data_IF_542263703935
#
_entry.id   IF_542263703935
#
_cell.length_a   1.000
_cell.length_b   1.000
_cell.length_c   1.000
_cell.angle_alpha   90.00
_cell.angle_beta   90.00
_cell.angle_gamma   90.00
#
_symmetry.space_group_name_H-M   'P 1'
#
loop_
_entity.id
_entity.type
_entity.pdbx_description
1 polymer ?
#
# COMPACT_ATOMS: atom_id res chain seq x y z
N UNK A 1 -5.33 -97.29 44.92
CA UNK A 1 -3.74 -97.26 45.46
C UNK A 1 -3.43 -96.21 44.14
N UNK A 2 -2.39 -95.45 44.69
CA UNK A 2 -1.75 -94.53 43.98
C UNK A 2 -1.72 -93.45 42.74
N UNK A 3 -2.13 -92.22 43.90
CA UNK A 3 -1.81 -90.46 43.41
C UNK A 3 -1.16 -90.57 41.99
N UNK A 4 -1.32 -89.27 41.65
CA UNK A 4 -0.88 -87.99 41.47
C UNK A 4 -1.24 -87.47 40.01
N UNK A 5 -2.43 -85.93 40.78
CA UNK A 5 -2.16 -84.52 40.31
C UNK A 5 -1.31 -84.20 38.82
N UNK A 6 -2.59 -83.58 38.31
CA UNK A 6 -2.42 -82.19 37.32
C UNK A 6 -3.32 -81.57 36.66
N UNK A 7 -3.21 -80.30 37.70
CA UNK A 7 -3.80 -78.78 37.25
C UNK A 7 -5.26 -78.91 36.23
N UNK A 8 -6.03 -78.18 36.58
CA UNK A 8 -6.80 -77.27 36.43
C UNK A 8 -7.78 -76.97 35.92
N UNK A 9 -8.78 -76.09 36.68
CA UNK A 9 -9.84 -75.62 36.33
C UNK A 9 -10.06 -75.02 35.34
N UNK A 10 -11.02 -74.53 34.21
CA UNK A 10 -12.17 -73.83 34.06
C UNK A 10 -13.23 -74.48 32.59
N UNK A 11 -14.47 -74.53 33.28
CA UNK A 11 -15.17 -75.28 32.40
C UNK A 11 -16.09 -73.85 31.62
N UNK A 12 -16.66 -74.79 30.34
CA UNK A 12 -17.74 -74.31 29.72
C UNK A 12 -16.97 -72.92 29.25
N UNK A 13 -17.66 -72.05 28.14
CA UNK A 13 -18.65 -73.02 26.54
C UNK A 13 -18.19 -72.09 25.27
N UNK A 14 -17.84 -72.28 24.66
CA UNK A 14 -18.28 -72.14 23.14
C UNK A 14 -19.17 -71.46 22.85
N UNK A 15 -20.55 -70.63 23.31
CA UNK A 15 -21.10 -70.41 22.82
C UNK A 15 -22.03 -68.85 23.25
N UNK A 16 -21.02 -68.36 24.47
CA UNK A 16 -21.53 -66.96 24.82
C UNK A 16 -20.39 -65.71 25.16
N UNK A 17 -19.93 -65.68 23.56
CA UNK A 17 -18.82 -63.87 23.82
C UNK A 17 -18.94 -63.61 22.57
N UNK A 18 -20.07 -63.30 22.12
CA UNK A 18 -20.73 -62.97 20.81
C UNK A 18 -21.56 -61.86 21.24
N UNK A 19 -21.61 -61.30 22.21
CA UNK A 19 -22.85 -59.93 22.69
C UNK A 19 -21.97 -59.59 23.51
N UNK A 20 -20.57 -58.53 23.28
CA UNK A 20 -20.88 -56.87 24.04
C UNK A 20 -19.23 -56.43 23.02
N UNK A 21 -19.42 -55.02 22.75
CA UNK A 21 -17.95 -54.51 22.50
C UNK A 21 -17.27 -55.01 21.30
N UNK A 22 -17.87 -54.10 20.35
CA UNK A 22 -17.29 -53.34 18.92
C UNK A 22 -16.26 -52.37 19.24
N UNK A 23 -15.22 -53.09 19.15
CA UNK A 23 -13.79 -52.20 18.82
C UNK A 23 -13.34 -52.20 17.38
N UNK A 24 -14.10 -52.12 16.78
CA UNK A 24 -13.79 -52.09 15.39
C UNK A 24 -12.00 -50.89 15.47
N UNK A 25 -11.11 -51.61 15.69
CA UNK A 25 -9.81 -50.71 15.23
C UNK A 25 -9.57 -50.04 13.98
N UNK A 26 -9.80 -48.92 13.82
CA UNK A 26 -10.35 -48.18 13.21
C UNK A 26 -8.86 -47.75 12.72
N UNK A 27 -7.74 -48.39 11.80
CA UNK A 27 -7.02 -47.75 10.71
C UNK A 27 -7.61 -46.48 9.85
N UNK A 28 -7.73 -45.22 11.07
CA UNK A 28 -8.28 -44.70 10.48
C UNK A 28 -6.73 -43.95 9.82
N UNK A 29 -6.21 -43.85 8.82
CA UNK A 29 -5.42 -43.06 8.22
C UNK A 29 -5.63 -41.67 7.78
N UNK A 30 -5.09 -41.13 8.97
CA UNK A 30 -5.27 -39.70 9.09
C UNK A 30 -4.84 -38.95 7.86
N UNK A 31 -5.07 -39.60 6.67
CA UNK A 31 -4.37 -38.00 5.88
C UNK A 31 -4.02 -36.97 6.49
N UNK A 32 -2.87 -36.24 6.63
CA UNK A 32 -2.13 -35.25 6.99
C UNK A 32 -2.05 -34.95 5.66
N UNK A 33 -3.40 -34.22 5.13
CA UNK A 33 -2.59 -33.34 4.04
C UNK A 33 -1.99 -31.85 4.35
N UNK A 34 -0.71 -31.81 4.43
CA UNK A 34 -0.25 -30.78 4.67
C UNK A 34 -0.60 -29.66 3.78
N UNK A 35 -1.05 -28.53 4.46
CA UNK A 35 -1.53 -27.92 4.05
C UNK A 35 -0.45 -26.98 3.28
N UNK A 36 -0.30 -27.05 1.77
CA UNK A 36 0.73 -26.71 1.42
C UNK A 36 0.44 -25.12 1.30
N UNK A 37 1.16 -24.32 2.04
CA UNK A 37 1.41 -22.92 2.44
C UNK A 37 1.12 -22.30 0.75
N UNK A 38 0.41 -21.83 0.40
CA UNK A 38 0.41 -21.12 -0.96
C UNK A 38 0.69 -20.25 -0.74
N UNK A 39 2.07 -20.11 -1.89
CA UNK A 39 3.00 -19.06 -2.20
C UNK A 39 2.25 -17.45 -2.29
N UNK A 40 2.47 -16.91 -1.26
CA UNK A 40 1.50 -15.22 -1.81
C UNK A 40 1.13 -15.09 -3.63
N UNK A 41 0.20 -14.56 -3.80
CA UNK A 41 0.38 -13.99 -5.25
C UNK A 41 1.04 -13.17 -5.42
N UNK A 42 2.23 -13.23 -6.96
CA UNK A 42 3.24 -12.59 -6.93
C UNK A 42 3.19 -12.43 -8.64
N UNK A 43 3.67 -11.72 -9.50
CA UNK A 43 4.09 -11.04 -10.52
C UNK A 43 5.95 -11.19 -10.86
N UNK A 44 6.24 -11.99 -11.96
CA UNK A 44 7.07 -11.53 -12.72
C UNK A 44 7.42 -10.41 -13.80
N UNK A 45 8.18 -9.28 -13.63
CA UNK A 45 8.04 -8.55 -14.51
C UNK A 45 8.86 -9.14 -15.41
N UNK A 46 8.70 -8.47 -16.78
CA UNK A 46 9.99 -8.77 -17.66
C UNK A 46 11.62 -7.83 -17.56
N UNK A 47 11.86 -8.04 -17.31
CA UNK A 47 13.45 -7.52 -16.46
C UNK A 47 14.50 -8.52 -15.45
N UNK A 48 15.64 -8.52 -15.01
CA UNK A 48 16.32 -9.28 -14.23
C UNK A 48 15.79 -8.44 -12.72
N UNK A 49 15.99 -9.52 -12.11
CA UNK A 49 15.38 -9.72 -10.81
C UNK A 49 13.86 -8.63 -10.65
N UNK A 50 12.84 -9.02 -11.34
CA UNK A 50 11.63 -8.21 -11.41
C UNK A 50 10.88 -9.22 -11.08
N UNK A 51 11.09 -10.23 -10.26
CA UNK A 51 10.08 -10.88 -8.82
C UNK A 51 8.98 -9.97 -7.92
N UNK A 52 7.65 -10.04 -7.78
CA UNK A 52 6.98 -8.93 -7.02
C UNK A 52 6.08 -9.52 -6.22
N UNK A 53 6.41 -9.52 -5.14
CA UNK A 53 4.66 -9.94 -4.11
C UNK A 53 3.68 -8.84 -4.60
N UNK A 54 2.33 -9.67 -4.55
CA UNK A 54 1.03 -8.77 -4.45
C UNK A 54 0.80 -8.63 -2.92
N UNK A 55 0.66 -7.42 -2.58
CA UNK A 55 0.08 -7.66 -1.55
C UNK A 55 -1.00 -6.28 -0.90
N UNK A 56 -2.25 -6.26 -0.49
CA UNK A 56 -3.34 -5.59 0.08
C UNK A 56 -2.96 -4.29 1.60
N UNK A 57 -2.55 -3.44 1.07
CA UNK A 57 -2.31 -2.17 1.88
C UNK A 57 -3.98 -1.76 2.72
N UNK A 58 -3.71 -1.24 3.70
CA UNK A 58 -5.26 -0.41 3.69
C UNK A 58 -5.97 0.37 3.06
N UNK A 59 -7.10 0.55 1.88
CA UNK A 59 -7.58 1.33 0.74
C UNK A 59 -7.28 0.45 -0.21
N UNK A 60 -6.00 -0.50 -0.41
CA UNK A 60 -5.62 -0.74 -1.49
C UNK A 60 -6.28 -2.41 -1.92
N UNK A 61 -6.38 -2.61 -3.43
CA UNK A 61 -6.66 -3.69 -4.07
C UNK A 61 -5.33 -4.47 -3.83
N UNK A 62 -5.10 -5.93 -3.80
CA UNK A 62 -3.17 -6.62 -4.00
C UNK A 62 -2.92 -5.40 -4.67
N UNK A 63 -1.37 -4.98 -4.79
CA UNK A 63 -0.22 -4.08 -5.63
C UNK A 63 0.76 -4.63 -5.63
N UNK A 64 1.58 -4.80 -6.57
CA UNK A 64 3.07 -4.84 -7.03
C UNK A 64 3.89 -4.27 -5.38
N UNK A 65 4.48 -4.73 -4.65
CA UNK A 65 5.27 -4.05 -3.46
C UNK A 65 6.82 -4.61 -4.41
N UNK A 66 7.44 -2.85 -4.28
CA UNK A 66 8.86 -2.79 -4.39
C UNK A 66 9.19 -2.57 -3.05
N UNK A 67 8.95 -1.95 -2.38
CA UNK A 67 9.17 -1.93 -0.82
C UNK A 67 8.14 -1.32 0.33
N UNK A 68 8.54 -2.07 1.44
CA UNK A 68 7.58 -1.95 2.45
C UNK A 68 7.68 -0.49 3.37
N UNK A 69 9.19 -0.52 3.82
CA UNK A 69 9.24 0.86 4.08
C UNK A 69 10.54 1.61 3.96
N UNK A 70 10.04 2.58 3.39
CA UNK A 70 8.83 3.34 3.21
C UNK A 70 7.80 2.46 2.26
N UNK A 71 6.36 2.45 1.91
CA UNK A 71 5.64 1.63 1.12
C UNK A 71 5.71 2.51 -0.34
N UNK A 72 6.07 1.46 -1.30
CA UNK A 72 6.15 1.73 -2.48
C UNK A 72 5.55 1.02 -3.41
N UNK A 73 4.25 0.82 -3.93
CA UNK A 73 3.39 0.09 -4.52
C UNK A 73 3.70 0.04 -6.46
N UNK A 74 3.53 -0.49 -6.75
CA UNK A 74 3.44 -0.67 -8.44
C UNK A 74 1.38 -1.21 -9.37
N UNK A 75 1.20 -0.07 -9.47
CA UNK A 75 -0.04 -0.79 -10.44
C UNK A 75 0.04 -2.01 -10.91
N UNK A 76 -0.28 -3.14 -11.23
CA UNK A 76 -0.52 -4.16 -12.36
C UNK A 76 -0.59 -3.82 -13.71
N UNK A 77 -0.38 -4.08 -14.77
CA UNK A 77 -0.25 -3.47 -15.84
C UNK A 77 -1.39 -3.66 -16.58
N UNK A 78 -1.90 -4.74 -16.05
CA UNK A 78 -3.36 -5.06 -16.45
C UNK A 78 -5.00 -3.84 -16.33
N UNK A 79 -4.14 -2.81 -15.25
CA UNK A 79 -5.77 -2.68 -14.61
C UNK A 79 -5.54 -1.21 -15.60
N UNK A 80 -4.67 -0.63 -16.42
CA UNK A 80 -4.70 0.32 -17.14
C UNK A 80 -6.03 -0.13 -18.95
N UNK A 81 -6.10 -0.89 -18.77
CA UNK A 81 -6.94 -1.64 -19.87
C UNK A 81 -8.59 -1.80 -19.16
N UNK A 82 -8.82 -1.58 -17.92
CA UNK A 82 -9.74 -1.44 -17.36
C UNK A 82 -10.89 -0.08 -17.90
N UNK A 83 -10.04 1.29 -17.84
CA UNK A 83 -10.10 2.22 -17.90
C UNK A 83 -9.38 3.58 -17.95
N UNK A 84 -10.04 4.43 -18.59
CA UNK A 84 -8.81 5.87 -18.61
C UNK A 84 -8.39 6.68 -16.94
N UNK A 85 -9.24 6.62 -16.13
CA UNK A 85 -9.20 6.81 -14.91
C UNK A 85 -8.67 5.15 -14.28
N UNK A 86 -7.88 4.93 -13.44
CA UNK A 86 -6.98 4.30 -12.61
C UNK A 86 -7.82 4.54 -11.10
N UNK A 87 -8.47 3.11 -10.92
CA UNK A 87 -9.24 3.05 -9.56
C UNK A 87 -8.25 3.59 -8.30
N UNK A 88 -9.11 4.29 -7.29
CA UNK A 88 -8.20 4.99 -6.22
C UNK A 88 -7.49 3.44 -5.13
N UNK A 89 -8.33 2.54 -5.84
CA UNK A 89 -7.55 1.25 -4.73
C UNK A 89 -6.42 0.55 -5.60
N UNK A 90 -6.40 1.00 -6.82
CA UNK A 90 -5.65 0.15 -7.70
C UNK A 90 -4.66 1.34 -7.93
N UNK A 91 -4.31 3.36 -7.79
CA UNK A 91 -3.52 3.93 -7.97
C UNK A 91 -2.09 3.78 -7.13
N UNK A 92 -0.80 3.57 -7.89
CA UNK A 92 0.18 3.16 -7.23
C UNK A 92 0.79 4.10 -6.19
N UNK A 93 1.40 3.81 -5.32
CA UNK A 93 2.04 4.52 -4.23
C UNK A 93 3.60 4.75 -4.13
N UNK A 94 4.00 5.65 -3.48
CA UNK A 94 5.58 6.29 -3.23
C UNK A 94 5.65 7.28 -2.85
N UNK A 95 6.49 6.96 -1.62
CA UNK A 95 6.74 7.33 -0.31
C UNK A 95 8.68 7.83 -0.26
N UNK A 96 9.11 8.51 0.16
CA UNK A 96 10.83 8.48 0.22
C UNK A 96 11.09 8.18 1.57
N UNK A 97 10.65 8.93 2.74
CA UNK A 97 10.39 8.77 3.89
C UNK A 97 9.60 7.79 4.81
N UNK A 98 10.56 7.07 5.84
CA UNK A 98 9.91 5.84 6.01
C UNK A 98 8.43 6.19 7.28
N UNK A 99 8.75 7.52 8.39
CA UNK A 99 8.09 8.17 8.95
C UNK A 99 6.88 8.78 8.16
N UNK A 100 6.05 8.23 7.68
CA UNK A 100 4.53 8.60 7.21
C UNK A 100 3.63 8.31 8.33
N UNK A 101 2.88 9.91 8.25
CA UNK A 101 1.48 10.02 8.95
C UNK A 101 0.53 8.70 8.40
N UNK A 102 0.63 7.40 9.37
CA UNK A 102 -0.42 6.82 9.10
C UNK A 102 -2.39 7.04 9.94
N UNK A 103 -1.97 8.36 10.44
CA UNK A 103 -3.89 9.05 10.67
C UNK A 103 -3.33 10.49 10.51
N UNK A 104 -4.10 11.33 10.44
CA UNK A 104 -4.55 12.93 10.22
C UNK A 104 -5.72 12.97 11.11
N UNK A 105 -5.84 13.94 11.79
CA UNK A 105 -7.07 14.53 12.20
C UNK A 105 -7.68 15.91 11.55
N UNK A 106 -8.56 15.31 11.07
CA UNK A 106 -9.10 16.35 9.78
C UNK A 106 -9.84 17.74 10.65
N UNK A 107 -10.23 17.72 11.93
CA UNK A 107 -10.79 19.22 12.81
C UNK A 107 -9.14 19.75 13.08
N UNK A 108 -8.40 19.59 13.22
CA UNK A 108 -7.33 19.55 13.68
C UNK A 108 -6.12 20.07 12.38
N UNK A 109 -6.12 19.48 11.20
CA UNK A 109 -5.64 19.59 10.58
C UNK A 109 -5.65 21.27 9.93
N UNK A 110 -4.21 21.84 9.66
CA UNK A 110 -3.91 22.93 9.32
C UNK A 110 -3.10 23.01 7.88
N UNK A 111 -3.37 23.36 6.48
CA UNK A 111 -2.37 24.11 5.85
C UNK A 111 -1.80 25.64 5.92
N UNK A 112 -1.10 25.31 6.26
CA UNK A 112 -0.18 26.91 6.43
C UNK A 112 0.79 27.59 5.19
N UNK A 113 -0.17 28.75 4.78
CA UNK A 113 0.82 29.44 3.32
C UNK A 113 1.84 30.63 4.56
N UNK A 114 3.25 30.66 4.00
CA UNK A 114 4.29 31.63 4.52
C UNK A 114 5.11 31.83 3.76
N UNK A 115 5.63 32.77 4.24
CA UNK A 115 7.01 33.35 3.54
C UNK A 115 6.96 35.11 3.05
N UNK A 116 7.12 34.62 1.33
CA UNK A 116 6.88 35.58 0.36
C UNK A 116 5.12 36.04 0.16
N UNK A 117 5.03 36.48 1.55
CA UNK A 117 3.08 36.86 1.33
C UNK A 117 3.05 38.10 2.45
N UNK A 118 2.33 38.49 1.89
CA UNK A 118 1.79 39.83 2.84
C UNK A 118 1.29 39.43 4.28
N UNK A 119 0.32 38.49 4.08
CA UNK A 119 -0.14 37.83 5.83
C UNK A 119 -0.09 35.77 5.30
N UNK A 120 0.71 35.72 6.80
CA UNK A 120 0.46 33.99 7.37
C UNK A 120 -1.18 33.77 7.27
N UNK A 121 -1.60 32.73 6.19
CA UNK A 121 -2.61 31.99 6.86
C UNK A 121 -2.33 30.48 6.81
N UNK A 122 -3.77 30.40 7.97
CA UNK A 122 -3.68 29.14 7.85
C UNK A 122 -5.41 28.71 8.07
N UNK A 123 -5.47 27.89 7.14
CA UNK A 123 -6.60 26.75 6.62
C UNK A 123 -7.13 25.30 6.74
N UNK A 124 -8.61 25.74 7.71
CA UNK A 124 -9.19 24.41 8.06
C UNK A 124 -9.00 23.42 6.50
N UNK A 125 -9.68 22.06 6.64
CA UNK A 125 -10.35 21.17 5.43
C UNK A 125 -11.29 22.35 5.38
N UNK A 126 -12.20 22.41 6.41
CA UNK A 126 -13.66 23.30 6.40
C UNK A 126 -13.30 24.19 5.55
N UNK A 127 -11.90 25.25 5.51
CA UNK A 127 -12.04 26.48 5.23
C UNK A 127 -11.67 26.69 3.87
N UNK A 128 -10.66 25.71 3.39
CA UNK A 128 -10.65 24.97 1.92
C UNK A 128 -11.63 24.72 0.96
N UNK A 129 -12.66 23.98 1.59
CA UNK A 129 -14.30 23.59 1.40
C UNK A 129 -14.94 24.77 1.07
N UNK A 130 -14.86 25.59 1.80
CA UNK A 130 -16.15 26.93 2.26
C UNK A 130 -15.85 28.03 1.26
N UNK A 131 -14.96 28.57 1.58
CA UNK A 131 -13.95 29.89 0.63
C UNK A 131 -13.80 29.56 -0.15
N UNK A 132 -13.76 28.60 -1.08
CA UNK A 132 -13.28 28.52 -2.37
C UNK A 132 -13.66 27.34 -3.38
N UNK A 133 -13.97 28.03 -4.59
CA UNK A 133 -14.46 27.21 -5.90
C UNK A 133 -13.76 25.84 -6.05
N UNK A 134 -14.26 24.90 -6.00
CA UNK A 134 -14.09 23.47 -5.83
C UNK A 134 -13.68 23.05 -7.49
N UNK A 135 -12.51 22.95 -7.87
CA UNK A 135 -11.64 22.73 -9.58
C UNK A 135 -11.67 21.16 -9.45
N UNK A 136 -12.11 20.98 -11.14
CA UNK A 136 -11.44 19.35 -11.30
C UNK A 136 -10.83 19.95 -12.32
N UNK A 137 -9.52 18.53 -12.23
CA UNK A 137 -8.50 18.06 -13.34
C UNK A 137 -8.36 16.86 -13.42
N UNK A 138 -8.19 16.40 -14.97
CA UNK A 138 -7.80 14.93 -15.24
C UNK A 138 -6.66 14.98 -15.38
N UNK A 139 -5.66 14.50 -14.36
CA UNK A 139 -4.54 14.35 -14.63
C UNK A 139 -3.43 13.00 -14.50
N UNK A 140 -2.52 13.06 -15.18
CA UNK A 140 -1.53 11.73 -15.05
C UNK A 140 -0.83 11.93 -13.83
N UNK A 141 -1.05 11.34 -12.85
CA UNK A 141 0.72 11.13 -11.83
C UNK A 141 1.47 9.90 -12.07
N UNK A 142 2.64 10.12 -12.73
CA UNK A 142 3.60 9.71 -12.93
C UNK A 142 4.98 9.83 -12.20
N UNK A 143 5.86 8.63 -11.98
CA UNK A 143 6.92 8.63 -11.35
C UNK A 143 7.90 9.28 -12.19
N UNK A 144 8.91 9.74 -12.08
CA UNK A 144 9.77 9.85 -12.91
C UNK A 144 10.60 8.58 -12.83
N UNK A 145 10.57 7.67 -12.18
CA UNK A 145 11.21 6.57 -12.24
C UNK A 145 10.66 5.43 -13.09
N UNK A 146 9.16 5.67 -13.60
CA UNK A 146 8.60 4.67 -14.11
C UNK A 146 9.53 4.22 -15.30
N UNK A 147 9.31 2.70 -15.56
CA UNK A 147 9.77 2.19 -16.51
C UNK A 147 11.53 1.81 -16.39
N UNK A 148 12.10 1.95 -14.67
CA UNK A 148 13.28 2.22 -14.56
C UNK A 148 13.51 0.76 -14.78
N UNK A 149 13.30 -0.44 -14.65
CA UNK A 149 13.52 -1.50 -14.32
C UNK A 149 14.34 -2.13 -15.85
N UNK A 150 13.69 -1.12 -16.70
CA UNK A 150 14.17 -1.61 -18.49
C UNK A 150 15.48 -0.88 -18.91
N UNK A 151 15.83 0.03 -17.93
CA UNK A 151 16.83 0.71 -18.58
C UNK A 151 17.84 -0.04 -18.63
N UNK A 152 19.00 -0.02 -19.60
CA UNK A 152 19.87 -0.59 -20.29
C UNK A 152 21.22 0.14 -20.59
N UNK A 153 22.53 0.26 -19.87
CA UNK A 153 22.65 -0.72 -18.54
C UNK A 153 21.93 -0.25 -17.71
N UNK A 154 21.39 -1.17 -16.71
CA UNK A 154 20.22 -0.69 -15.36
C UNK A 154 21.21 0.15 -14.65
N UNK A 155 20.57 1.16 -13.74
CA UNK A 155 20.80 2.32 -12.80
C UNK A 155 20.22 1.96 -11.33
N UNK A 156 20.71 2.51 -10.94
CA UNK A 156 20.53 2.40 -9.28
C UNK A 156 18.92 3.25 -9.10
N UNK A 157 17.96 3.32 -8.29
CA UNK A 157 16.40 3.50 -7.62
C UNK A 157 15.91 2.32 -7.49
N UNK A 158 14.42 2.91 -7.51
CA UNK A 158 13.20 1.62 -7.77
C UNK A 158 12.98 1.59 -9.02
N UNK A 159 13.23 0.09 -8.65
CA UNK A 159 13.12 -0.79 -9.80
C UNK A 159 11.61 -1.42 -10.66
N UNK A 160 10.73 -0.23 -10.57
CA UNK A 160 9.65 -0.29 -10.88
C UNK A 160 9.83 -0.87 -13.01
N UNK A 161 7.98 -1.57 -12.90
CA UNK A 161 7.83 -1.77 -14.28
C UNK A 161 7.00 -0.81 -14.81
N UNK A 162 5.81 -0.45 -15.62
CA UNK A 162 5.18 0.40 -16.30
C UNK A 162 4.17 1.07 -15.27
N UNK A 163 3.60 0.20 -13.80
CA UNK A 163 2.85 0.66 -13.43
C UNK A 163 3.01 2.27 -12.38
N UNK A 164 4.31 2.93 -12.35
CA UNK A 164 4.32 3.82 -11.66
C UNK A 164 3.56 4.31 -11.90
N UNK A 165 2.49 5.01 -12.53
CA UNK A 165 1.06 6.07 -12.83
C UNK A 165 0.24 5.40 -12.60
N UNK A 166 -0.15 6.79 -12.87
CA UNK A 166 -1.95 6.87 -13.09
C UNK A 166 -2.48 7.97 -13.23
N UNK A 167 -3.68 7.81 -13.78
CA UNK A 167 -5.00 9.11 -14.09
C UNK A 167 -6.02 9.00 -13.11
N UNK A 168 -6.47 10.18 -12.66
CA UNK A 168 -7.27 10.52 -11.78
C UNK A 168 -8.03 11.97 -12.61
N UNK A 169 -9.14 12.09 -11.54
CA UNK A 169 -9.86 13.11 -11.63
C UNK A 169 -9.62 13.76 -10.70
N UNK A 170 -8.80 14.50 -10.07
CA UNK A 170 -8.20 15.55 -8.97
C UNK A 170 -9.10 16.54 -8.58
N UNK A 171 -9.71 17.15 -7.64
CA UNK A 171 -10.53 17.73 -6.53
C UNK A 171 -10.17 18.69 -6.16
N UNK A 172 -10.15 20.05 -6.29
CA UNK A 172 -9.42 20.73 -5.17
C UNK A 172 -9.27 22.32 -5.07
N UNK A 173 -8.90 22.96 -4.69
CA UNK A 173 -8.74 24.52 -4.87
C UNK A 173 -7.68 25.06 -5.44
N UNK A 174 -7.84 26.18 -6.41
CA UNK A 174 -6.34 26.11 -6.87
C UNK A 174 -5.67 27.10 -6.54
N UNK A 175 -3.98 26.32 -6.26
CA UNK A 175 -2.84 26.92 -5.59
C UNK A 175 -3.02 28.33 -5.85
N UNK A 176 -3.26 29.10 -7.03
CA UNK A 176 -3.12 31.03 -7.51
C UNK A 176 -3.96 31.20 -6.40
N UNK A 177 -5.52 30.78 -5.80
CA UNK A 177 -6.60 31.39 -5.47
C UNK A 177 -6.04 31.27 -4.05
N UNK A 178 -5.54 30.55 -3.23
CA UNK A 178 -4.70 30.92 -1.85
C UNK A 178 -3.41 31.40 -1.96
N UNK A 179 -2.99 31.75 -2.90
CA UNK A 179 -1.44 32.22 -2.54
C UNK A 179 -2.13 33.68 -2.89
N UNK A 180 -3.24 34.08 -4.00
CA UNK A 180 -3.74 35.83 -4.35
C UNK A 180 -4.11 36.19 -2.95
N UNK A 181 -4.41 35.73 -2.08
CA UNK A 181 -6.04 35.73 -0.81
C UNK A 181 -4.43 35.90 0.55
N UNK A 182 -3.54 35.05 0.54
CA UNK A 182 -2.20 35.22 1.17
C UNK A 182 -1.64 36.75 0.99
N UNK A 183 -1.57 37.12 -0.31
CA UNK A 183 -1.16 38.40 -0.70
C UNK A 183 0.17 38.23 -1.20
N UNK A 184 0.98 37.43 -2.41
CA UNK A 184 1.91 37.29 -3.18
C UNK A 184 2.75 38.59 -3.26
N UNK A 185 4.23 38.15 -2.56
CA UNK A 185 5.31 39.70 -2.36
C UNK A 185 5.51 39.56 -3.76
N UNK A 186 5.94 41.23 -4.79
CA UNK A 186 6.58 40.94 -6.01
C UNK A 186 7.67 40.19 -5.54
N UNK A 187 8.53 40.01 -5.07
CA UNK A 187 9.72 39.35 -5.36
C UNK A 187 10.16 37.91 -5.08
N UNK A 188 8.52 37.06 -4.70
CA UNK A 188 8.47 35.78 -4.75
C UNK A 188 8.76 35.08 -6.01
N UNK A 189 9.76 34.00 -5.92
CA UNK A 189 10.07 33.41 -7.17
C UNK A 189 9.85 31.78 -7.32
N UNK A 190 9.71 31.24 -6.03
CA UNK A 190 9.35 29.61 -6.20
C UNK A 190 8.22 29.77 -5.14
N UNK A 191 7.45 28.67 -4.82
CA UNK A 191 6.63 27.72 -3.90
C UNK A 191 7.06 26.48 -3.56
N UNK A 192 7.42 26.41 -2.03
CA UNK A 192 7.63 25.42 -1.42
C UNK A 192 6.76 24.89 -1.10
N UNK A 193 6.51 23.12 -1.15
CA UNK A 193 5.69 22.26 -0.64
C UNK A 193 6.27 21.21 0.21
N UNK A 194 5.62 21.38 1.55
CA UNK A 194 6.34 20.44 2.78
C UNK A 194 4.92 19.51 3.18
N UNK A 195 5.63 18.52 3.37
CA UNK A 195 4.28 17.32 3.64
C UNK A 195 4.46 17.03 5.54
N UNK A 196 3.88 16.27 5.91
CA UNK A 196 3.79 16.11 7.73
C UNK A 196 4.38 14.40 7.56
N UNK A 197 5.32 13.99 6.43
CA UNK A 197 6.59 12.57 6.41
C UNK A 197 7.22 13.25 7.34
N UNK A 198 7.83 12.71 8.16
CA UNK A 198 9.30 13.16 8.45
C UNK A 198 10.52 12.39 8.69
N UNK A 199 11.80 12.56 8.34
CA UNK A 199 12.89 11.92 8.84
C UNK A 199 12.89 10.60 9.83
N UNK A 200 13.76 9.65 9.43
CA UNK A 200 13.66 8.45 10.60
C UNK A 200 15.28 8.95 11.35
N UNK A 201 16.16 9.77 10.66
CA UNK A 201 17.21 10.46 11.95
C UNK A 201 17.65 11.55 10.87
N UNK A 202 17.79 12.37 11.48
CA UNK A 202 17.99 13.66 11.65
C UNK A 202 18.81 13.96 10.49
N UNK A 203 20.02 13.68 9.97
CA UNK A 203 21.16 13.63 8.82
C UNK A 203 20.42 13.36 7.41
N UNK A 204 19.23 13.21 7.52
CA UNK A 204 18.28 12.61 6.57
C UNK A 204 17.38 14.07 6.02
N UNK A 205 17.61 14.36 4.97
CA UNK A 205 16.81 15.44 4.54
C UNK A 205 15.11 15.44 4.45
N UNK A 206 14.81 16.42 4.88
CA UNK A 206 13.20 16.33 4.54
C UNK A 206 12.56 16.48 3.11
N UNK A 207 11.40 16.05 3.06
CA UNK A 207 10.70 15.98 1.46
C UNK A 207 10.36 16.91 1.01
N UNK A 208 11.27 17.90 0.65
CA UNK A 208 10.59 19.55 0.37
C UNK A 208 10.97 19.36 -1.37
N UNK A 209 9.64 20.08 -2.04
CA UNK A 209 9.38 19.96 -3.59
C UNK A 209 9.65 21.28 -4.02
N UNK A 210 9.68 22.14 -4.84
CA UNK A 210 9.33 23.64 -5.33
C UNK A 210 8.60 23.73 -6.99
N UNK A 211 7.96 24.10 -7.09
CA UNK A 211 7.45 25.03 -8.75
C UNK A 211 8.06 26.58 -8.43
N UNK A 212 8.51 26.62 -9.73
CA UNK A 212 8.76 28.21 -10.52
C UNK A 212 7.82 28.80 -10.27
N UNK A 213 7.24 30.31 -9.46
CA UNK A 213 5.67 31.11 -9.42
C UNK A 213 5.09 31.16 -10.72
N UNK A 214 5.32 31.05 -11.75
CA UNK A 214 4.61 31.07 -12.75
C UNK A 214 3.65 29.77 -13.38
N UNK A 215 4.99 29.11 -13.11
CA UNK A 215 4.06 27.65 -12.87
C UNK A 215 3.01 27.30 -11.78
N UNK A 216 3.47 27.89 -10.17
CA UNK A 216 2.55 27.64 -9.55
C UNK A 216 1.07 28.60 -9.39
N UNK A 217 0.96 29.25 -10.36
CA UNK A 217 -0.12 30.07 -10.33
C UNK A 217 -0.96 30.11 -11.22
N UNK A 218 -0.58 28.84 -12.36
CA UNK A 218 -1.50 27.99 -13.44
C UNK A 218 -2.62 27.57 -13.11
N UNK A 219 -3.70 27.74 -13.91
CA UNK A 219 -4.75 27.09 -13.58
C UNK A 219 -5.15 25.90 -13.48
N UNK A 220 -3.54 25.00 -13.66
CA UNK A 220 -3.73 23.65 -13.23
C UNK A 220 -3.69 22.79 -12.06
N UNK A 221 -2.84 23.75 -11.22
CA UNK A 221 -2.56 23.94 -9.72
C UNK A 221 -3.16 23.63 -8.91
N UNK A 222 -3.75 22.56 -7.87
CA UNK A 222 -4.32 22.41 -6.93
C UNK A 222 -3.88 22.07 -5.51
#
# INVERSE_FOLDING_TARGET
>A
MDRHNIHSTDGLTRRRLLQTSLIVGGLSVLRLQSARASSPPSIDLPFSRGHRPLVAFPEKRPLMVLTTRPPQLETPFSIFDENIFTPNDAFFVRWHLANIPTTVDRQTFRLTIRGRVKQTLSFSLTDLQKQFEPVEVAAVCQCAGNSRGFSEPRVTGGQWGHGAMGNAMWKGVRLRDLLEKAGLEKDAQHVRFDGLDRQVADATPDFLKSLPLDDAMADHVL
#
